data_IF_566771451643
#
_entry.id   IF_566771451643
#
_cell.length_a   1.000
_cell.length_b   1.000
_cell.length_c   1.000
_cell.angle_alpha   90.00
_cell.angle_beta   90.00
_cell.angle_gamma   90.00
#
_symmetry.space_group_name_H-M   'P 1'
#
loop_
_entity.id
_entity.type
_entity.pdbx_description
1 polymer ?
#
# COMPACT_ATOMS: atom_id res chain seq x y z
N UNK A 1 -12.61 -4.22 14.10
CA UNK A 1 -11.92 -2.62 14.79
C UNK A 1 -10.74 -2.58 13.61
N UNK A 2 -10.73 -1.01 13.07
CA UNK A 2 -9.51 -1.04 11.61
C UNK A 2 -8.64 -0.51 12.27
N UNK A 3 -7.62 -0.73 12.03
CA UNK A 3 -5.98 -0.55 12.62
C UNK A 3 -5.86 0.98 12.07
N UNK A 4 -5.58 2.02 12.59
CA UNK A 4 -5.00 3.28 12.12
C UNK A 4 -3.56 2.97 11.92
N UNK A 5 -3.25 4.69 11.00
CA UNK A 5 -1.72 4.45 10.39
C UNK A 5 -0.60 4.14 11.19
N UNK A 6 -1.20 4.46 12.84
CA UNK A 6 -0.37 4.36 14.01
C UNK A 6 -0.20 2.80 14.15
N UNK A 7 -1.00 2.19 14.17
CA UNK A 7 -1.12 0.46 14.10
C UNK A 7 -0.46 -0.29 13.26
N UNK A 8 -0.03 0.38 12.20
CA UNK A 8 0.75 -0.16 10.62
C UNK A 8 1.99 -0.78 11.85
N UNK A 9 2.08 -2.06 11.08
CA UNK A 9 3.69 -2.17 11.85
C UNK A 9 4.12 -3.26 10.63
N UNK A 10 5.52 -3.01 10.97
CA UNK A 10 6.07 -4.15 9.63
C UNK A 10 6.28 -5.71 10.10
N UNK A 11 6.51 -5.95 9.04
CA UNK A 11 6.69 -7.55 8.91
C UNK A 11 7.53 -7.98 9.86
N UNK A 12 8.89 -7.40 10.05
CA UNK A 12 9.93 -7.87 11.34
C UNK A 12 8.89 -7.52 12.49
N UNK A 13 7.83 -6.89 13.05
CA UNK A 13 7.34 -6.27 14.00
C UNK A 13 6.47 -7.31 14.60
N UNK A 14 6.07 -8.33 13.64
CA UNK A 14 4.89 -9.38 13.75
C UNK A 14 5.42 -10.73 13.87
N UNK A 15 6.81 -10.64 12.82
CA UNK A 15 7.53 -12.01 13.15
C UNK A 15 8.53 -12.15 15.19
N UNK A 16 8.01 -11.31 15.39
CA UNK A 16 9.06 -11.32 16.57
C UNK A 16 8.11 -11.44 17.84
N UNK A 17 6.69 -11.26 17.43
CA UNK A 17 5.34 -11.14 18.56
C UNK A 17 5.26 -12.81 19.18
N UNK A 18 4.78 -12.95 20.16
CA UNK A 18 4.81 -13.63 21.23
C UNK A 18 3.90 -14.76 20.50
N UNK A 19 2.70 -13.80 19.92
CA UNK A 19 1.49 -14.78 19.15
C UNK A 19 1.55 -14.95 17.44
N UNK A 20 3.45 -14.71 17.19
CA UNK A 20 3.58 -15.11 15.82
C UNK A 20 3.34 -16.20 15.48
N UNK A 21 3.30 -17.52 14.75
CA UNK A 21 3.21 -18.78 14.34
C UNK A 21 4.31 -18.91 13.63
N UNK A 22 5.35 -17.94 12.99
CA UNK A 22 6.22 -18.11 12.13
C UNK A 22 7.46 -17.87 12.52
N UNK A 23 7.90 -19.18 13.13
CA UNK A 23 9.33 -19.17 13.11
C UNK A 23 10.34 -19.01 12.11
N UNK A 24 10.70 -18.22 11.92
CA UNK A 24 11.72 -18.33 10.34
C UNK A 24 12.88 -16.69 10.68
N UNK A 25 13.34 -17.40 9.19
CA UNK A 25 14.38 -15.41 8.96
C UNK A 25 13.74 -14.30 8.80
N UNK A 26 14.01 -13.18 9.61
CA UNK A 26 13.54 -11.98 10.09
C UNK A 26 13.39 -11.93 7.98
N UNK A 27 12.19 -11.29 7.93
CA UNK A 27 12.65 -10.19 6.36
C UNK A 27 12.49 -9.01 6.70
N UNK A 28 13.03 -7.88 6.43
CA UNK A 28 13.19 -6.83 6.79
C UNK A 28 12.31 -5.95 5.16
N UNK A 29 10.46 -5.96 5.38
CA UNK A 29 9.93 -5.85 4.65
C UNK A 29 9.49 -4.56 5.18
N UNK A 30 8.70 -3.40 4.42
CA UNK A 30 9.57 -2.88 3.70
C UNK A 30 11.36 -2.44 4.00
N UNK A 31 12.26 -2.89 3.45
CA UNK A 31 13.60 -2.95 3.78
C UNK A 31 13.76 -1.17 3.72
N UNK A 32 13.89 -0.17 3.07
CA UNK A 32 13.97 1.34 3.08
C UNK A 32 12.87 2.40 4.12
N UNK A 33 11.89 1.80 4.69
CA UNK A 33 10.88 1.63 5.65
C UNK A 33 11.56 1.53 7.21
N UNK A 34 12.14 0.61 7.13
CA UNK A 34 12.12 0.30 8.25
C UNK A 34 13.11 0.90 9.16
N UNK A 35 14.26 2.01 9.13
CA UNK A 35 14.79 2.85 9.99
C UNK A 35 13.57 3.90 9.99
N UNK A 36 13.01 4.14 9.02
CA UNK A 36 12.19 5.92 9.11
C UNK A 36 10.95 5.38 9.19
N UNK A 37 10.07 4.34 9.76
CA UNK A 37 8.70 3.62 9.81
C UNK A 37 8.49 5.04 10.84
N UNK A 38 8.37 5.65 11.60
CA UNK A 38 8.20 6.76 12.27
C UNK A 38 7.67 7.95 11.42
N UNK A 39 8.34 7.97 10.59
CA UNK A 39 8.61 9.58 9.48
C UNK A 39 7.27 8.78 8.71
N UNK A 40 7.65 7.33 8.12
CA UNK A 40 6.69 6.86 6.74
C UNK A 40 5.08 6.92 7.21
N UNK A 41 4.91 6.84 8.71
CA UNK A 41 3.44 6.96 9.34
C UNK A 41 3.12 8.28 9.10
N UNK A 42 3.84 9.38 9.40
CA UNK A 42 3.86 10.25 9.70
C UNK A 42 3.49 10.79 8.61
N UNK A 43 4.56 10.87 7.27
CA UNK A 43 4.20 11.91 5.69
C UNK A 43 3.09 10.95 5.49
N UNK A 44 2.88 9.42 5.42
CA UNK A 44 1.36 9.10 5.05
C UNK A 44 0.15 9.75 5.76
N UNK A 45 0.42 9.72 7.07
CA UNK A 45 -0.73 10.56 7.77
C UNK A 45 -1.05 11.92 7.17
N UNK A 46 0.10 13.38 7.13
CA UNK A 46 0.23 14.26 6.22
C UNK A 46 -0.29 14.68 4.93
N UNK A 47 -0.31 13.35 4.46
CA UNK A 47 -0.86 13.40 3.06
C UNK A 47 -1.81 13.22 2.65
N UNK A 48 -2.61 12.28 3.66
CA UNK A 48 -4.45 12.01 3.92
C UNK A 48 -4.54 13.46 3.94
N UNK A 49 -4.28 14.18 5.43
CA UNK A 49 -4.81 15.28 5.54
C UNK A 49 -4.87 15.89 4.16
N UNK A 50 -3.61 16.60 3.73
CA UNK A 50 -3.78 17.23 2.36
C UNK A 50 -4.68 16.55 1.29
N UNK A 51 -4.42 15.56 1.08
CA UNK A 51 -6.13 14.75 -0.35
C UNK A 51 -7.19 15.48 0.46
N UNK A 52 -7.26 14.85 1.66
CA UNK A 52 -9.16 15.22 2.56
C UNK A 52 -9.46 16.25 2.50
N UNK A 53 -8.30 18.04 1.58
CA UNK A 53 -9.00 19.04 1.28
C UNK A 53 -8.92 19.64 2.92
N UNK A 54 -7.86 18.98 4.08
CA UNK A 54 -7.85 20.04 5.54
C UNK A 54 -9.26 19.33 6.25
N UNK A 55 -10.05 18.34 5.79
CA UNK A 55 -10.95 17.91 6.82
C UNK A 55 -10.38 17.71 7.82
N UNK A 56 -11.04 17.89 9.25
CA UNK A 56 -10.46 17.60 10.54
C UNK A 56 -10.61 16.33 10.87
N UNK A 57 -9.53 15.64 11.26
CA UNK A 57 -9.28 14.27 11.87
C UNK A 57 -9.92 14.62 13.02
N UNK A 58 -10.90 13.69 13.73
CA UNK A 58 -11.50 13.67 14.51
C UNK A 58 -10.48 13.37 15.75
N UNK A 59 -9.56 12.72 15.64
CA UNK A 59 -8.55 12.21 16.85
C UNK A 59 -7.47 13.25 16.04
N UNK A 60 -6.43 14.09 17.28
CA UNK A 60 -5.25 13.94 16.14
C UNK A 60 -4.03 12.75 15.73
N UNK A 61 -3.91 12.94 14.59
CA UNK A 61 -3.10 11.65 13.99
C UNK A 61 -3.61 10.04 13.48
N UNK A 62 -4.52 9.90 13.89
CA UNK A 62 -5.25 8.02 13.39
C UNK A 62 -5.80 8.29 12.42
N UNK A 63 -5.31 7.66 10.87
CA UNK A 63 -6.30 7.39 10.02
C UNK A 63 -5.96 5.83 10.19
N UNK A 64 -7.71 5.21 9.55
CA UNK A 64 -7.93 4.03 9.80
C UNK A 64 -7.64 3.42 8.01
N UNK A 65 -7.26 2.68 8.27
CA UNK A 65 -7.18 1.92 7.20
C UNK A 65 -7.99 0.76 6.47
N UNK A 66 -9.15 0.29 7.83
CA UNK A 66 -10.40 0.08 7.07
C UNK A 66 -11.20 1.36 7.14
N UNK A 67 -12.79 1.33 5.95
CA UNK A 67 -13.09 2.36 5.74
C UNK A 67 -13.52 2.46 4.43
N UNK A 68 -14.34 3.79 4.14
CA UNK A 68 -14.80 4.42 2.84
C UNK A 68 -12.90 5.43 2.38
N UNK A 69 -12.70 5.53 1.23
CA UNK A 69 -11.73 6.65 0.60
C UNK A 69 -12.23 7.91 1.31
N UNK A 70 -11.46 8.64 1.21
CA UNK A 70 -11.76 10.30 1.44
C UNK A 70 -11.30 11.08 0.21
N UNK A 71 -10.52 10.77 -0.83
CA UNK A 71 -9.97 11.63 -1.71
C UNK A 71 -10.76 10.59 -3.34
N UNK A 72 -10.96 11.25 -4.04
CA UNK A 72 -11.35 11.05 -5.17
C UNK A 72 -10.17 10.61 -6.02
N UNK A 73 -10.29 9.65 -7.62
CA UNK A 73 -9.30 9.14 -8.30
C UNK A 73 -8.57 10.82 -8.78
N UNK A 74 -9.75 11.60 -9.56
CA UNK A 74 -8.49 13.20 -9.75
C UNK A 74 -7.62 13.54 -8.44
N UNK A 75 -8.23 13.88 -7.27
CA UNK A 75 -7.57 14.34 -6.48
C UNK A 75 -6.04 13.54 -6.10
N UNK A 76 -6.25 12.02 -5.94
CA UNK A 76 -5.03 11.01 -5.66
C UNK A 76 -4.44 11.32 -7.03
N UNK A 77 -4.57 10.97 -8.52
CA UNK A 77 -3.82 11.46 -9.64
C UNK A 77 -3.04 13.10 -9.88
N UNK A 78 -3.77 13.65 -9.07
CA UNK A 78 -3.25 15.53 -9.42
C UNK A 78 -2.11 15.10 -8.05
N UNK A 79 -2.39 14.78 -6.97
CA UNK A 79 -1.51 14.61 -6.18
C UNK A 79 0.11 14.01 -6.86
N UNK A 80 -0.31 12.32 -7.29
CA UNK A 80 1.13 11.66 -7.24
C UNK A 80 1.79 12.68 -8.89
N UNK A 81 0.72 13.16 -9.79
CA UNK A 81 1.10 14.14 -11.06
C UNK A 81 2.39 15.34 -10.50
N UNK A 82 1.62 16.04 -9.01
CA UNK A 82 2.67 17.09 -8.80
C UNK A 82 4.09 16.47 -8.07
N UNK A 83 4.32 15.68 -7.87
CA UNK A 83 5.67 14.72 -7.18
C UNK A 83 6.28 14.19 -8.23
N UNK A 84 5.57 13.71 -9.32
CA UNK A 84 6.40 12.88 -10.94
C UNK A 84 6.04 13.18 -11.62
N UNK A 85 5.77 14.08 -12.33
CA UNK A 85 4.99 14.27 -13.68
C UNK A 85 5.10 13.31 -14.49
N UNK A 86 5.86 12.35 -14.76
CA UNK A 86 6.04 10.86 -15.76
C UNK A 86 6.16 10.05 -14.91
N UNK A 87 5.20 9.36 -14.14
CA UNK A 87 5.00 8.08 -13.62
C UNK A 87 5.15 6.93 -14.98
N UNK A 88 6.05 5.79 -14.31
CA UNK A 88 6.42 4.70 -15.10
C UNK A 88 4.95 3.90 -14.42
N UNK A 89 4.31 4.04 -15.58
CA UNK A 89 2.77 2.94 -15.80
C UNK A 89 2.67 2.79 -16.61
N UNK A 90 3.35 1.77 -17.14
CA UNK A 90 3.58 1.01 -18.58
C UNK A 90 1.82 0.36 -19.44
N UNK A 91 0.68 0.06 -18.17
CA UNK A 91 -0.23 -0.75 -18.49
C UNK A 91 -1.44 0.18 -17.57
N UNK A 92 -1.35 1.22 -17.65
CA UNK A 92 -2.56 2.15 -17.19
C UNK A 92 -1.66 3.74 -17.58
N UNK A 93 -2.86 4.23 -16.90
CA UNK A 93 -2.76 5.59 -16.96
C UNK A 93 -3.18 6.06 -15.62
N UNK A 94 -2.41 7.42 -14.94
CA UNK A 94 -2.21 7.72 -13.52
C UNK A 94 -3.93 7.49 -12.70
N UNK A 95 -4.54 7.86 -13.84
CA UNK A 95 -5.81 8.11 -13.49
C UNK A 95 -6.89 6.71 -12.84
N UNK A 96 -6.81 5.74 -13.81
CA UNK A 96 -7.41 4.36 -14.05
C UNK A 96 -6.33 3.68 -12.67
N UNK A 97 -5.28 4.00 -12.60
CA UNK A 97 -4.47 2.68 -11.70
C UNK A 97 -5.71 3.82 -10.16
N UNK A 98 -5.25 4.78 -9.80
CA UNK A 98 -6.08 6.01 -9.01
C UNK A 98 -7.94 5.46 -9.15
N UNK A 99 -8.52 4.99 -9.36
CA UNK A 99 -9.62 4.71 -9.70
C UNK A 99 -9.74 3.01 -9.34
N UNK A 100 -9.17 1.92 -9.85
CA UNK A 100 -8.65 0.57 -9.41
C UNK A 100 -8.69 0.65 -7.84
N UNK A 101 -7.24 1.28 -7.38
CA UNK A 101 -7.54 1.25 -5.72
C UNK A 101 -8.42 1.93 -5.05
N UNK A 102 -9.27 3.20 -5.79
CA UNK A 102 -11.12 3.29 -5.24
C UNK A 102 -11.90 1.72 -5.30
N UNK A 103 -11.80 1.52 -6.03
CA UNK A 103 -13.02 0.24 -6.60
C UNK A 103 -12.86 -1.01 -5.22
N UNK A 104 -10.94 -1.52 -5.71
CA UNK A 104 -11.10 -2.52 -5.04
C UNK A 104 -10.66 -2.40 -3.57
N UNK A 105 -10.48 -1.40 -3.10
CA UNK A 105 -10.70 -0.83 -1.58
C UNK A 105 -12.14 -0.66 -1.06
N UNK A 106 -13.13 -0.35 -2.13
CA UNK A 106 -14.37 -0.40 -1.44
C UNK A 106 -15.02 -1.94 -1.70
N UNK A 107 -14.37 -3.10 -2.83
CA UNK A 107 -14.83 -3.89 -2.32
C UNK A 107 -14.53 -5.00 -1.44
N UNK A 108 -13.26 -4.54 -0.67
CA UNK A 108 -12.66 -5.34 0.47
C UNK A 108 -12.74 -4.66 1.71
N UNK A 109 -13.73 -3.38 1.97
CA UNK A 109 -14.01 -2.73 2.68
C UNK A 109 -12.49 -1.66 3.03
N UNK A 110 -11.31 -1.88 2.39
CA UNK A 110 -10.27 -0.78 2.71
C UNK A 110 -9.87 0.19 2.08
N UNK A 111 -9.63 1.59 2.91
CA UNK A 111 -9.55 2.72 2.04
C UNK A 111 -8.43 2.73 1.24
N UNK A 112 -8.98 2.77 -0.22
CA UNK A 112 -8.34 3.14 -1.49
C UNK A 112 -7.23 4.11 -1.18
N UNK A 113 -7.88 5.01 -0.88
CA UNK A 113 -6.92 6.38 -1.01
C UNK A 113 -5.65 6.71 -0.05
N UNK A 114 -5.74 5.56 1.05
CA UNK A 114 -4.91 5.03 2.08
C UNK A 114 -4.02 4.36 1.45
N UNK A 115 -3.98 2.79 0.86
CA UNK A 115 -3.41 2.43 -0.18
C UNK A 115 -3.08 2.65 -1.25
N UNK A 116 -3.17 3.92 -2.10
CA UNK A 116 -2.74 4.55 -2.94
C UNK A 116 -1.55 5.06 -2.14
N UNK A 117 -1.80 6.47 -1.48
CA UNK A 117 -0.87 6.64 -0.63
C UNK A 117 0.22 6.20 -0.22
N UNK A 118 0.24 4.85 0.18
CA UNK A 118 1.01 3.85 0.54
C UNK A 118 2.10 3.54 -1.05
N UNK A 119 1.18 3.04 -2.08
CA UNK A 119 2.06 2.75 -3.11
C UNK A 119 3.17 3.86 -3.78
N UNK A 120 2.90 4.62 -3.48
CA UNK A 120 3.53 6.13 -3.70
C UNK A 120 4.82 6.29 -3.01
N UNK A 121 4.26 6.16 -1.95
CA UNK A 121 5.53 6.10 -0.97
C UNK A 121 6.49 4.72 -1.12
N UNK A 122 6.19 3.05 -1.20
CA UNK A 122 6.78 2.29 -1.38
C UNK A 122 7.44 2.15 -3.23
N UNK A 123 6.75 3.16 -4.51
CA UNK A 123 7.44 3.13 -5.66
C UNK A 123 8.20 4.37 -5.79
N UNK A 124 8.29 5.14 -4.55
CA UNK A 124 8.69 6.54 -4.96
C UNK A 124 8.21 7.27 -5.97
N UNK A 125 7.32 7.00 -5.70
CA UNK A 125 5.61 8.13 -6.40
C UNK A 125 6.28 7.74 -8.83
N UNK A 126 6.11 6.46 -8.49
CA UNK A 126 5.98 5.19 -9.50
C UNK A 126 7.53 5.45 -10.39
N UNK A 127 8.44 5.97 -9.43
CA UNK A 127 10.27 5.89 -10.00
C UNK A 127 10.47 5.01 -10.44
N UNK A 128 9.87 4.33 -9.38
CA UNK A 128 10.77 2.54 -9.10
C UNK A 128 12.07 3.23 -9.21
N UNK A 129 12.91 1.76 -9.50
CA UNK A 129 14.45 1.99 -8.77
C UNK A 129 14.78 1.23 -8.55
N UNK A 130 14.06 0.46 -7.49
CA UNK A 130 14.30 -0.71 -6.57
C UNK A 130 14.28 -2.15 -7.18
N UNK A 131 14.05 -3.15 -6.19
CA UNK A 131 13.86 -4.63 -6.53
C UNK A 131 12.79 -4.49 -7.77
N UNK A 132 11.48 -4.16 -7.71
CA UNK A 132 10.41 -4.15 -8.71
C UNK A 132 10.64 -3.30 -9.30
N UNK A 133 10.11 -3.65 -10.56
CA UNK A 133 10.36 -3.16 -12.36
C UNK A 133 8.10 -3.06 -12.73
N UNK A 134 8.84 -1.46 -13.21
CA UNK A 134 7.44 -0.74 -13.38
C UNK A 134 6.62 -1.57 -14.83
N UNK A 135 6.96 -2.71 -15.15
CA UNK A 135 6.13 -4.05 -15.53
C UNK A 135 5.39 -4.67 -15.14
N UNK A 136 5.85 -4.99 -13.33
CA UNK A 136 5.07 -6.17 -12.63
C UNK A 136 3.96 -5.91 -12.35
N UNK A 137 3.51 -4.48 -12.73
CA UNK A 137 1.83 -4.57 -11.87
C UNK A 137 2.24 -4.34 -10.44
N UNK A 138 2.94 -4.16 -9.56
CA UNK A 138 3.53 -4.58 -8.51
C UNK A 138 3.66 -2.75 -7.49
N UNK A 139 2.74 -2.59 -6.66
CA UNK A 139 2.84 -1.23 -6.18
C UNK A 139 3.17 -1.09 -4.68
N UNK A 140 3.42 -2.22 -4.37
CA UNK A 140 3.61 -2.20 -3.13
C UNK A 140 4.82 -3.17 -2.37
N UNK A 141 5.66 -3.60 -3.58
CA UNK A 141 7.01 -4.54 -2.98
C UNK A 141 6.37 -5.87 -2.52
N UNK A 142 5.32 -6.46 -2.86
CA UNK A 142 4.94 -7.79 -2.57
C UNK A 142 5.77 -8.79 -3.40
N UNK A 143 6.51 -9.57 -2.25
CA UNK A 143 7.51 -10.59 -2.68
C UNK A 143 8.90 -9.84 -2.99
N UNK A 144 8.87 -8.91 -2.89
CA UNK A 144 10.57 -8.25 -2.86
C UNK A 144 11.47 -8.93 -1.49
N UNK A 145 12.34 -9.71 -1.87
CA UNK A 145 12.63 -9.91 -0.78
C UNK A 145 14.65 -9.41 -0.63
N UNK A 146 15.48 -9.66 0.44
CA UNK A 146 16.41 -8.52 0.85
C UNK A 146 17.33 -9.72 -0.29
N UNK A 147 18.34 -9.48 -0.81
CA UNK A 147 19.10 -10.09 -1.43
C UNK A 147 18.69 -10.21 -3.42
N UNK A 148 17.35 -10.26 -3.38
CA UNK A 148 15.99 -10.96 -4.95
C UNK A 148 17.28 -9.36 -6.11
N UNK A 149 17.78 -9.90 -7.20
CA UNK A 149 17.73 -9.41 -8.32
C UNK A 149 16.19 -8.64 -8.74
N UNK A 150 16.47 -7.45 -9.78
CA UNK A 150 15.44 -6.76 -10.43
C UNK A 150 14.57 -7.53 -10.75
N UNK A 151 13.55 -7.45 -10.74
CA UNK A 151 12.22 -8.45 -11.68
C UNK A 151 12.21 -9.35 -10.44
N UNK A 152 12.49 -9.98 -9.83
CA UNK A 152 12.27 -11.23 -8.67
C UNK A 152 11.31 -11.01 -7.53
N UNK A 153 10.68 -9.83 -7.32
CA UNK A 153 8.94 -9.42 -6.55
C UNK A 153 8.02 -10.71 -7.75
N UNK A 154 7.04 -10.13 -6.70
CA UNK A 154 5.76 -10.23 -7.43
C UNK A 154 5.47 -9.95 -8.55
N UNK A 155 4.77 -10.59 -9.83
CA UNK A 155 4.46 -10.32 -10.82
C UNK A 155 2.90 -10.39 -11.06
N UNK A 156 2.08 -8.86 -11.31
CA UNK A 156 0.77 -9.58 -11.49
C UNK A 156 0.22 -8.59 -13.09
N UNK A 157 -0.66 -9.95 -13.63
CA UNK A 157 -0.85 -10.11 -15.02
C UNK A 157 -1.57 -8.88 -15.66
N UNK A 158 -2.02 -8.04 -14.79
CA UNK A 158 -2.78 -6.64 -15.09
C UNK A 158 -2.51 -5.43 -13.89
N UNK A 159 -2.96 -4.04 -14.11
CA UNK A 159 -2.73 -3.17 -12.69
C UNK A 159 -3.85 -3.31 -11.69
N UNK A 160 -5.12 -3.86 -12.17
CA UNK A 160 -5.97 -4.02 -11.13
C UNK A 160 -5.86 -5.17 -10.17
N UNK A 161 -5.34 -6.18 -11.05
CA UNK A 161 -4.27 -7.32 -10.02
C UNK A 161 -4.02 -6.92 -9.56
N UNK A 162 -2.87 -6.19 -9.29
CA UNK A 162 -1.50 -5.33 -8.74
C UNK A 162 -2.18 -4.69 -7.57
N UNK A 163 -3.22 -4.08 -7.58
CA UNK A 163 -3.97 -3.53 -6.88
C UNK A 163 -5.20 -4.07 -6.08
N UNK A 164 -5.80 -4.93 -6.85
CA UNK A 164 -6.20 -6.02 -5.50
C UNK A 164 -5.45 -6.94 -4.75
N UNK A 165 -4.45 -7.02 -4.90
CA UNK A 165 -2.95 -7.59 -4.06
C UNK A 165 -2.54 -7.05 -2.98
N UNK A 166 -1.95 -5.42 -3.00
CA UNK A 166 -2.07 -4.60 -2.44
C UNK A 166 -3.02 -4.55 -1.18
N UNK A 167 -4.36 -4.57 -1.69
CA UNK A 167 -5.32 -3.95 -0.95
C UNK A 167 -5.73 -5.53 -0.13
N UNK A 168 -5.96 -6.31 -0.19
CA UNK A 168 -6.02 -7.48 0.00
C UNK A 168 -4.92 -8.17 1.40
N UNK A 169 -3.78 -7.09 0.78
CA UNK A 169 -2.60 -7.73 2.02
C UNK A 169 -2.98 -6.67 3.21
N UNK A 170 -3.10 -5.41 2.95
CA UNK A 170 -3.57 -3.91 3.76
C UNK A 170 -4.68 -5.11 4.55
N UNK A 171 -5.91 -5.63 3.90
CA UNK A 171 -7.08 -5.67 4.82
C UNK A 171 -6.68 -7.25 5.70
N UNK A 172 -5.49 -8.16 5.21
CA UNK A 172 -5.15 -8.74 6.34
C UNK A 172 -4.48 -8.83 7.43
N UNK A 173 -3.76 -7.65 7.69
CA UNK A 173 -3.08 -6.61 8.54
C UNK A 173 -3.97 -5.99 9.27
N UNK A 174 -5.14 -5.64 9.02
CA UNK A 174 -6.24 -4.36 9.37
C UNK A 174 -7.64 -5.10 9.78
N UNK A 175 -7.75 -6.55 9.44
CA UNK A 175 -9.41 -7.01 9.78
C UNK A 175 -8.99 -8.62 9.85
N UNK A 176 -9.74 -9.15 10.70
CA UNK A 176 -10.27 -10.73 10.51
C UNK A 176 -11.40 -11.64 9.33
N UNK A 177 -11.85 -10.22 8.51
CA UNK A 177 -12.98 -10.73 7.91
C UNK A 177 -12.44 -11.38 6.65
N UNK A 178 -13.11 -12.34 5.60
CA UNK A 178 -12.88 -12.76 5.09
C UNK A 178 -12.66 -11.84 3.82
N UNK A 179 -12.30 -12.37 2.73
CA UNK A 179 -11.88 -11.73 1.42
C UNK A 179 -13.45 -11.68 0.38
N UNK A 180 -13.47 -10.47 0.23
CA UNK A 180 -14.61 -10.22 -0.86
C UNK A 180 -14.56 -11.32 -1.98
N UNK A 181 -13.37 -10.68 -2.66
CA UNK A 181 -12.68 -10.82 -3.79
C UNK A 181 -11.58 -12.52 -4.08
N UNK A 182 -11.69 -13.10 -5.14
CA UNK A 182 -10.64 -14.13 -5.14
C UNK A 182 -9.37 -13.90 -4.69
N UNK A 183 -8.36 -14.33 -3.93
CA UNK A 183 -7.49 -14.32 -3.24
C UNK A 183 -6.42 -13.97 -4.30
N UNK A 184 -5.55 -13.06 -4.54
CA UNK A 184 -4.47 -12.95 -5.69
C UNK A 184 -3.27 -12.48 -4.94
N UNK A 185 -3.07 -12.08 -3.74
CA UNK A 185 -1.74 -11.39 -2.60
C UNK A 185 -1.39 -13.18 -2.36
N UNK A 186 -0.12 -13.24 -2.84
CA UNK A 186 0.71 -14.46 -2.53
C UNK A 186 1.25 -14.93 -1.49
N UNK A 187 0.96 -13.59 -0.77
CA UNK A 187 0.85 -14.04 0.58
C UNK A 187 0.28 -13.63 1.74
N UNK A 188 -1.39 -13.64 0.93
CA UNK A 188 -2.13 -13.94 2.25
C UNK A 188 -2.49 -15.00 2.36
N UNK A 189 -2.11 -14.78 3.71
CA UNK A 189 -2.02 -16.12 4.83
C UNK A 189 -3.02 -15.62 6.04
#
# INVERSE_FOLDING_TARGET
HGLSVNELYTHNHWMGHPDSIVQGARKNCPLYILPHWAQFKQKVAAKLTELNGGATTTEAGKTEIMGKAKANAQQMALFARSKNAEPQLPACTLEQLAQFFLEEGEAEGVRGDVAFAQSLHETGFFKYGGIVLPTQNNYAGIGALNGNAKGQAATFPDPRTGVRAQIQHLKAYASKEALVNGCVDPRFS
#
